data_IF_080958751231
#
_entry.id   IF_080958751231
#
_cell.length_a   1.000
_cell.length_b   1.000
_cell.length_c   1.000
_cell.angle_alpha   90.00
_cell.angle_beta   90.00
_cell.angle_gamma   90.00
#
_symmetry.space_group_name_H-M   'P 1'
#
loop_
_entity.id
_entity.type
_entity.pdbx_description
1 polymer ?
#
# COMPACT_ATOMS: atom_id res chain seq x y z
N UNK A 1 -27.35 -5.81 -0.38
CA UNK A 1 -28.49 -5.41 -0.67
C UNK A 1 -29.14 -4.68 0.44
N UNK A 2 -29.97 -5.60 1.24
CA UNK A 2 -30.59 -4.73 1.98
C UNK A 2 -30.42 -4.27 2.94
N UNK A 3 -29.64 -4.28 3.46
CA UNK A 3 -28.73 -3.24 4.61
C UNK A 3 -28.26 -1.68 4.08
N UNK A 4 -28.00 -2.02 3.29
CA UNK A 4 -27.51 -0.51 2.27
C UNK A 4 -28.47 0.08 1.76
N UNK A 5 -29.72 -1.16 1.51
CA UNK A 5 -31.51 -0.08 0.97
C UNK A 5 -31.59 0.18 2.45
N UNK A 6 -31.31 0.06 3.60
CA UNK A 6 -31.88 0.50 5.07
C UNK A 6 -31.49 2.25 5.30
N UNK A 7 -29.83 1.96 4.69
CA UNK A 7 -29.29 2.93 5.59
C UNK A 7 -29.67 4.00 3.79
N UNK A 8 -29.51 4.05 2.87
CA UNK A 8 -29.93 5.12 1.74
C UNK A 8 -31.67 4.99 2.03
N UNK A 9 -32.66 4.46 2.47
CA UNK A 9 -34.07 4.72 2.92
C UNK A 9 -34.15 5.27 4.04
N UNK A 10 -32.93 5.20 4.59
CA UNK A 10 -33.12 6.32 6.17
C UNK A 10 -32.44 7.62 5.76
N UNK A 11 -31.43 7.82 4.61
CA UNK A 11 -30.69 9.39 4.59
C UNK A 11 -31.77 9.67 3.82
N UNK A 12 -32.84 9.14 2.52
CA UNK A 12 -33.72 9.68 2.03
C UNK A 12 -34.66 10.33 2.77
N UNK A 13 -34.95 9.65 3.68
CA UNK A 13 -36.37 10.09 4.90
C UNK A 13 -35.56 10.97 5.71
N UNK A 14 -34.37 11.16 6.10
CA UNK A 14 -33.52 12.67 6.80
C UNK A 14 -33.77 13.58 5.64
N UNK A 15 -33.50 13.35 4.34
CA UNK A 15 -33.63 14.67 3.68
C UNK A 15 -35.39 15.45 3.02
N UNK A 16 -36.25 14.10 3.39
CA UNK A 16 -37.51 14.79 3.27
C UNK A 16 -38.45 15.42 4.62
N UNK A 17 -37.74 15.37 5.79
CA UNK A 17 -37.93 15.80 6.91
C UNK A 17 -38.00 16.92 7.17
N UNK A 18 -36.86 17.61 6.57
CA UNK A 18 -36.58 18.81 6.63
C UNK A 18 -37.36 20.18 5.91
N UNK A 19 -38.08 19.47 5.27
CA UNK A 19 -39.05 20.29 4.23
C UNK A 19 -40.44 20.25 4.94
N UNK A 20 -40.46 19.99 6.24
CA UNK A 20 -41.86 20.27 6.94
C UNK A 20 -42.16 21.07 8.02
N UNK A 21 -40.92 21.05 8.67
CA UNK A 21 -40.50 21.64 9.98
C UNK A 21 -40.46 23.71 10.23
N UNK A 22 -41.56 24.44 8.87
CA UNK A 22 -41.62 25.44 9.59
C UNK A 22 -43.41 25.89 9.44
N UNK A 23 -43.70 25.64 10.97
CA UNK A 23 -45.08 25.98 12.38
C UNK A 23 -44.79 25.24 13.18
N UNK A 24 -44.77 25.38 14.30
CA UNK A 24 -45.40 25.15 15.07
C UNK A 24 -44.53 24.69 16.92
N UNK A 25 -44.14 25.42 17.88
CA UNK A 25 -43.45 24.98 19.07
C UNK A 25 -44.19 23.74 19.68
N UNK A 26 -42.90 23.19 20.49
CA UNK A 26 -43.26 22.09 21.13
C UNK A 26 -41.33 21.57 21.34
N UNK A 27 -41.38 21.76 22.76
CA UNK A 27 -39.74 21.10 23.04
C UNK A 27 -39.70 19.54 22.87
N UNK A 28 -38.76 19.18 21.85
CA UNK A 28 -38.52 18.09 21.41
C UNK A 28 -37.15 18.04 21.09
N UNK A 29 -36.16 17.79 21.88
CA UNK A 29 -35.06 17.81 21.31
C UNK A 29 -34.69 16.35 21.07
N UNK A 30 -35.30 16.18 19.52
CA UNK A 30 -34.92 15.07 18.34
C UNK A 30 -33.17 15.42 18.47
N UNK A 31 -32.36 14.44 18.74
CA UNK A 31 -30.78 14.70 18.66
C UNK A 31 -30.76 14.10 17.21
N UNK A 32 -30.35 14.93 16.62
CA UNK A 32 -29.78 15.22 14.89
C UNK A 32 -28.67 14.42 15.21
N UNK A 33 -28.76 12.63 14.67
CA UNK A 33 -27.67 11.99 15.06
C UNK A 33 -26.96 12.09 14.15
N UNK A 34 -26.20 12.10 13.81
CA UNK A 34 -25.15 11.82 12.68
C UNK A 34 -25.01 10.55 12.17
N UNK A 35 -24.66 10.27 10.75
CA UNK A 35 -24.87 8.61 10.34
C UNK A 35 -23.56 8.37 10.60
N UNK A 36 -23.32 7.17 11.26
CA UNK A 36 -22.61 6.00 11.37
C UNK A 36 -22.31 4.86 10.71
N UNK A 37 -21.03 5.46 9.94
CA UNK A 37 -20.85 4.17 9.11
C UNK A 37 -19.24 4.23 9.91
N UNK A 38 -19.50 2.51 9.68
CA UNK A 38 -18.63 1.70 10.77
C UNK A 38 -17.11 0.72 9.63
N UNK A 39 -16.05 1.26 9.99
CA UNK A 39 -14.91 1.20 8.68
C UNK A 39 -13.91 0.05 9.75
N UNK A 40 -13.91 -0.84 9.24
CA UNK A 40 -12.66 -2.57 9.44
C UNK A 40 -11.49 -2.03 8.74
N UNK A 41 -10.69 -1.60 9.51
CA UNK A 41 -9.42 -1.22 8.67
C UNK A 41 -8.34 -2.29 9.29
N UNK A 42 -7.74 -3.03 8.40
CA UNK A 42 -7.38 -4.22 8.76
C UNK A 42 -5.57 -3.74 8.04
N UNK A 43 -4.97 -3.66 9.40
CA UNK A 43 -2.72 -3.84 8.30
C UNK A 43 -2.62 -5.28 8.50
N UNK A 44 -1.29 -5.35 7.62
CA UNK A 44 -0.79 -6.48 7.51
C UNK A 44 -0.13 -6.54 8.40
N UNK A 45 1.13 -5.49 8.66
CA UNK A 45 2.10 -5.22 9.86
C UNK A 45 2.39 -3.52 9.72
N UNK A 46 3.38 -3.45 10.32
CA UNK A 46 4.11 -2.02 10.91
C UNK A 46 5.02 -2.25 10.10
N UNK A 47 5.48 -1.44 8.98
CA UNK A 47 6.63 -0.24 8.29
C UNK A 47 6.06 0.74 8.04
N UNK A 48 6.98 1.22 7.45
CA UNK A 48 6.83 2.85 7.43
C UNK A 48 5.74 3.20 6.21
N UNK A 49 5.54 2.41 4.85
CA UNK A 49 4.37 2.86 3.89
C UNK A 49 3.39 2.45 4.11
N UNK A 50 3.23 1.33 4.64
CA UNK A 50 1.69 1.06 5.46
C UNK A 50 1.46 1.41 6.80
N UNK A 51 2.05 2.01 7.62
CA UNK A 51 1.77 2.87 8.91
C UNK A 51 1.18 4.45 8.01
N UNK A 52 2.20 5.36 6.91
CA UNK A 52 1.96 6.13 6.47
C UNK A 52 0.05 5.83 5.53
N UNK A 53 -0.30 4.98 4.72
CA UNK A 53 -1.16 4.32 4.37
C UNK A 53 -2.38 4.72 5.47
N UNK A 54 -2.35 4.16 6.81
CA UNK A 54 -3.40 3.84 7.86
C UNK A 54 -3.24 4.94 8.18
N UNK A 55 -2.50 5.71 8.91
CA UNK A 55 -2.60 7.01 9.21
C UNK A 55 -3.42 7.95 8.35
N UNK A 56 -3.92 8.42 7.23
CA UNK A 56 -3.96 8.85 5.93
C UNK A 56 -5.61 8.93 5.94
N UNK A 57 -5.44 7.24 6.19
CA UNK A 57 -7.04 6.82 5.71
C UNK A 57 -7.35 7.36 6.73
N UNK A 58 -7.18 7.20 8.12
CA UNK A 58 -7.88 7.40 9.18
C UNK A 58 -8.14 8.96 9.27
N UNK A 59 -7.34 9.96 8.96
CA UNK A 59 -7.00 11.24 8.96
C UNK A 59 -8.09 11.72 8.14
N UNK A 60 -8.41 11.44 6.73
CA UNK A 60 -9.15 11.42 5.70
C UNK A 60 -10.87 11.04 5.83
N UNK A 61 -10.81 10.06 6.35
CA UNK A 61 -12.36 9.53 6.99
C UNK A 61 -12.75 10.46 8.15
N UNK A 62 -11.85 11.46 8.98
CA UNK A 62 -12.60 12.22 9.74
C UNK A 62 -12.84 13.96 9.34
N UNK A 63 -11.49 13.79 8.47
CA UNK A 63 -11.87 15.57 7.45
C UNK A 63 -13.31 15.10 6.84
N UNK A 64 -13.07 14.01 5.86
CA UNK A 64 -14.11 13.39 4.95
C UNK A 64 -15.90 14.08 5.98
N UNK A 65 -16.19 13.21 6.75
CA UNK A 65 -17.13 12.93 7.96
C UNK A 65 -17.29 14.16 8.46
N UNK A 66 -16.27 15.38 8.96
CA UNK A 66 -16.94 16.18 9.74
C UNK A 66 -17.76 17.16 8.64
N UNK A 67 -17.07 17.39 7.19
CA UNK A 67 -17.67 18.00 5.65
C UNK A 67 -18.93 17.62 5.64
N UNK A 68 -19.34 16.50 5.70
CA UNK A 68 -20.67 15.57 5.44
C UNK A 68 -21.94 14.89 6.54
N UNK A 69 -21.33 15.54 7.71
CA UNK A 69 -21.74 14.99 8.98
C UNK A 69 -22.07 13.89 8.83
N UNK A 70 -21.44 13.10 8.75
CA UNK A 70 -21.11 11.24 8.88
C UNK A 70 -19.62 11.20 9.58
N UNK A 71 -20.10 10.33 10.49
CA UNK A 71 -19.41 9.53 11.64
C UNK A 71 -18.34 8.39 11.35
N UNK A 72 -17.06 8.29 10.74
CA UNK A 72 -16.76 7.11 10.22
C UNK A 72 -16.15 6.77 11.75
N UNK A 73 -17.02 5.27 11.83
CA UNK A 73 -16.00 4.45 13.60
C UNK A 73 -15.12 3.49 12.69
N UNK A 74 -13.87 3.67 12.93
CA UNK A 74 -12.99 2.86 12.72
C UNK A 74 -11.84 2.93 13.70
N UNK A 75 -12.01 3.14 15.06
CA UNK A 75 -10.81 3.03 15.81
C UNK A 75 -11.16 1.91 16.51
N UNK A 76 -12.23 1.75 17.20
CA UNK A 76 -13.02 0.34 17.38
C UNK A 76 -12.37 -0.85 16.79
N UNK A 77 -12.42 -0.92 15.05
CA UNK A 77 -12.13 -1.73 14.71
C UNK A 77 -10.87 -1.69 13.23
N UNK A 78 -9.69 -0.80 14.06
CA UNK A 78 -8.56 -0.95 13.35
C UNK A 78 -7.49 -2.28 14.02
N UNK A 79 -7.20 -3.03 13.04
CA UNK A 79 -6.57 -3.82 14.12
C UNK A 79 -4.99 -4.18 12.85
N UNK A 80 -3.78 -4.51 13.33
CA UNK A 80 -2.72 -5.12 13.12
C UNK A 80 -3.29 -6.81 12.76
N UNK A 81 -2.61 -7.21 11.63
CA UNK A 81 -2.20 -8.63 11.41
C UNK A 81 -0.92 -9.09 11.73
N UNK A 82 0.26 -8.44 12.06
CA UNK A 82 1.36 -8.42 12.73
C UNK A 82 2.30 -9.52 11.62
N UNK A 83 2.00 -9.38 10.24
CA UNK A 83 2.68 -10.49 9.36
C UNK A 83 2.11 -11.80 9.58
N UNK A 84 0.93 -12.18 10.45
CA UNK A 84 0.59 -13.62 10.68
C UNK A 84 -0.55 -13.91 10.01
N UNK A 85 -0.82 -15.21 9.36
CA UNK A 85 -2.12 -15.68 9.27
C UNK A 85 -2.99 -15.72 9.61
N UNK A 86 -3.11 -16.12 10.38
CA UNK A 86 -4.06 -16.68 11.66
C UNK A 86 -4.70 -15.51 12.68
N UNK A 87 -3.81 -14.75 12.55
CA UNK A 87 -4.10 -12.96 13.03
C UNK A 87 -4.49 -12.67 12.47
N UNK A 88 -4.48 -12.44 10.88
CA UNK A 88 -5.39 -11.74 9.79
C UNK A 88 -6.65 -12.25 9.93
N UNK A 89 -6.83 -13.62 9.72
CA UNK A 89 -8.21 -14.29 9.67
C UNK A 89 -8.86 -13.77 10.86
N UNK A 90 -8.25 -13.90 12.09
CA UNK A 90 -9.05 -13.55 13.91
C UNK A 90 -9.25 -12.27 13.09
N UNK A 91 -8.27 -10.98 12.69
CA UNK A 91 -9.03 -9.98 13.03
C UNK A 91 -9.92 -9.31 11.87
N UNK A 92 -10.22 -10.21 10.73
CA UNK A 92 -11.50 -10.33 9.46
C UNK A 92 -12.31 -10.87 10.03
N UNK A 93 -12.21 -12.05 10.91
CA UNK A 93 -13.38 -12.04 11.25
C UNK A 93 -14.01 -11.33 12.51
N UNK A 94 -13.74 -11.23 13.41
CA UNK A 94 -13.68 -9.73 14.68
C UNK A 94 -14.27 -9.37 13.68
N UNK A 95 -14.36 -8.07 12.73
CA UNK A 95 -14.74 -7.33 11.78
C UNK A 95 -15.64 -7.48 11.44
N UNK A 96 -16.00 -8.69 10.86
CA UNK A 96 -17.49 -9.34 10.34
C UNK A 96 -18.06 -9.34 11.71
N UNK A 97 -18.17 -10.22 12.43
CA UNK A 97 -18.58 -10.20 13.86
C UNK A 97 -19.72 -9.34 14.13
N UNK A 98 -18.50 -8.27 14.42
CA UNK A 98 -18.87 -6.45 14.57
C UNK A 98 -19.92 -5.94 13.37
N UNK A 99 -20.13 -6.65 12.47
CA UNK A 99 -21.16 -5.82 11.06
C UNK A 99 -20.30 -4.73 10.71
N UNK A 100 -19.66 -4.40 10.41
CA UNK A 100 -18.87 -3.25 10.15
C UNK A 100 -19.82 -3.11 8.29
N UNK A 101 -19.42 -1.91 8.34
CA UNK A 101 -20.22 -1.60 6.97
C UNK A 101 -19.47 -1.72 5.89
N UNK A 102 -18.12 -1.35 6.31
CA UNK A 102 -16.76 -1.77 5.24
C UNK A 102 -15.46 -2.47 5.74
N UNK A 103 -14.96 -2.93 5.05
CA UNK A 103 -13.82 -3.72 4.80
C UNK A 103 -12.43 -2.69 4.75
N UNK A 104 -11.18 -2.42 5.10
CA UNK A 104 -10.11 -1.58 4.40
C UNK A 104 -9.15 -2.65 4.93
N UNK A 105 -8.78 -3.49 3.74
CA UNK A 105 -7.40 -4.42 4.23
C UNK A 105 -6.40 -3.73 3.33
N UNK A 106 -5.57 -3.29 4.18
CA UNK A 106 -3.71 -2.73 4.08
C UNK A 106 -2.97 -3.94 3.53
N UNK A 107 -2.64 -4.13 2.28
CA UNK A 107 -1.73 -5.24 1.37
C UNK A 107 -2.56 -6.25 1.35
N UNK A 108 -1.48 -6.58 -0.15
CA UNK A 108 -2.18 -7.55 -0.62
C UNK A 108 -2.31 -9.04 -0.19
N UNK A 109 -1.61 -9.46 1.01
CA UNK A 109 -2.18 -10.97 2.07
C UNK A 109 -3.18 -10.34 2.93
N UNK A 110 -3.76 -9.32 3.37
CA UNK A 110 -4.79 -9.24 3.71
C UNK A 110 -6.32 -8.72 2.88
N UNK A 111 -6.03 -8.36 1.54
CA UNK A 111 -6.62 -8.45 0.31
C UNK A 111 -7.17 -9.72 0.39
N UNK A 112 -6.26 -10.76 0.09
CA UNK A 112 -6.97 -12.29 -0.34
C UNK A 112 -7.55 -12.90 0.74
N UNK A 113 -6.87 -12.63 2.27
CA UNK A 113 -7.67 -13.65 3.49
C UNK A 113 -8.71 -12.80 3.57
N UNK A 114 -9.37 -11.11 3.51
CA UNK A 114 -10.86 -10.59 3.35
C UNK A 114 -11.78 -10.66 2.06
N UNK A 115 -11.09 -10.81 0.93
CA UNK A 115 -12.07 -11.48 -0.23
C UNK A 115 -12.67 -13.17 0.28
N UNK A 116 -11.74 -13.93 0.49
CA UNK A 116 -12.12 -15.35 0.81
C UNK A 116 -13.29 -15.37 2.18
N UNK A 117 -13.05 -14.29 2.85
CA UNK A 117 -13.92 -14.61 4.31
C UNK A 117 -15.44 -13.55 3.99
N UNK A 118 -15.31 -12.52 3.03
CA UNK A 118 -16.45 -12.22 2.28
C UNK A 118 -17.08 -12.67 1.27
N UNK A 119 -16.57 -13.35 0.42
CA UNK A 119 -17.22 -13.81 -0.63
C UNK A 119 -18.86 -13.77 -0.96
N UNK A 120 -19.48 -14.85 0.08
CA UNK A 120 -20.96 -14.83 0.19
C UNK A 120 -21.58 -13.53 1.13
N UNK A 121 -20.58 -12.65 1.68
CA UNK A 121 -21.46 -11.41 1.95
C UNK A 121 -21.29 -10.26 1.37
N UNK A 122 -22.37 -9.80 2.06
CA UNK A 122 -23.01 -8.00 1.19
C UNK A 122 -21.72 -7.38 1.77
N UNK A 123 -20.64 -7.47 2.51
CA UNK A 123 -19.85 -6.14 2.60
C UNK A 123 -18.61 -6.00 1.85
N UNK A 124 -19.17 -4.57 1.56
CA UNK A 124 -17.89 -4.18 0.74
C UNK A 124 -16.26 -4.19 1.27
N UNK A 125 -15.65 -4.76 0.25
CA UNK A 125 -13.86 -4.33 0.31
C UNK A 125 -13.54 -3.08 -0.10
N UNK A 126 -13.19 -2.54 0.09
CA UNK A 126 -12.14 -1.54 -0.33
C UNK A 126 -10.49 -1.81 0.09
N UNK A 127 -9.69 -2.32 -1.20
CA UNK A 127 -8.24 -2.70 -0.33
C UNK A 127 -7.35 -1.60 -0.63
N UNK A 128 -6.10 -1.19 0.24
CA UNK A 128 -5.20 -0.24 0.01
C UNK A 128 -4.12 -0.74 -0.10
N UNK A 129 -2.99 -0.71 -1.31
CA UNK A 129 -1.80 -0.95 -1.53
C UNK A 129 -2.01 -2.47 -2.37
N UNK A 130 -2.49 -2.76 -3.36
CA UNK A 130 -2.44 -3.71 -4.03
C UNK A 130 -1.90 -3.87 -5.02
N UNK A 131 -0.47 -4.12 -5.60
CA UNK A 131 0.35 -4.63 -6.60
C UNK A 131 -0.32 -4.80 -7.66
N UNK A 132 -0.65 -5.87 -7.24
CA UNK A 132 -1.69 -6.66 -9.00
C UNK A 132 -3.06 -7.08 -8.51
N UNK A 133 -3.94 -6.27 -8.46
CA UNK A 133 -5.43 -6.98 -7.92
C UNK A 133 -5.51 -7.99 -9.14
N UNK A 134 -5.48 -7.67 -10.37
CA UNK A 134 -5.94 -8.85 -11.78
C UNK A 134 -5.66 -9.90 -11.30
N UNK A 135 -3.79 -9.83 -11.08
CA UNK A 135 -3.02 -11.35 -10.61
C UNK A 135 -3.12 -11.73 -9.68
N UNK A 136 -3.68 -11.43 -8.47
CA UNK A 136 -4.24 -11.60 -6.95
C UNK A 136 -5.14 -12.29 -7.23
N UNK A 137 -6.00 -12.33 -8.45
CA UNK A 137 -7.57 -13.06 -8.68
C UNK A 137 -8.48 -11.89 -7.40
N UNK A 138 -8.18 -10.84 -7.13
CA UNK A 138 -9.03 -10.24 -6.24
C UNK A 138 -10.35 -9.55 -7.08
N UNK A 139 -9.86 -9.14 -8.21
CA UNK A 139 -10.70 -8.05 -9.64
C UNK A 139 -10.27 -8.74 -10.87
N UNK A 140 -12.32 -8.61 -11.14
CA UNK A 140 -11.92 -9.44 -12.52
C UNK A 140 -11.47 -8.38 -13.88
N UNK A 141 -11.25 -7.24 -13.23
CA UNK A 141 -10.49 -5.85 -14.12
C UNK A 141 -10.08 -4.81 -13.35
N UNK A 142 -9.35 -3.87 -14.12
CA UNK A 142 -9.37 -2.59 -12.97
C UNK A 142 -10.06 -1.99 -13.41
N UNK A 143 -10.58 -1.68 -14.48
CA UNK A 143 -11.45 -0.79 -14.99
C UNK A 143 -13.44 -1.12 -14.13
N UNK A 144 -13.27 -2.56 -14.19
CA UNK A 144 -14.92 -3.55 -13.57
C UNK A 144 -14.58 -5.13 -12.91
N UNK A 145 -14.27 -4.66 -11.71
CA UNK A 145 -14.21 -5.02 -10.79
C UNK A 145 -14.51 -6.63 -10.43
N UNK A 146 -16.12 -6.16 -10.70
CA UNK A 146 -17.01 -7.19 -10.91
C UNK A 146 -17.75 -8.20 -9.60
N UNK A 147 -16.88 -7.89 -8.52
CA UNK A 147 -17.17 -8.69 -6.85
C UNK A 147 -17.58 -7.70 -5.87
N UNK A 148 -17.25 -8.13 -4.65
CA UNK A 148 -17.40 -7.04 -3.76
C UNK A 148 -16.67 -6.24 -3.35
N UNK A 149 -15.46 -6.23 -4.06
CA UNK A 149 -13.82 -5.78 -3.63
C UNK A 149 -13.57 -5.15 -4.71
N UNK A 150 -13.00 -4.02 -4.45
CA UNK A 150 -12.36 -2.95 -5.35
C UNK A 150 -11.46 -2.44 -4.44
N UNK A 151 -10.77 -1.52 -5.03
CA UNK A 151 -9.46 -0.11 -4.15
C UNK A 151 -8.12 0.39 -4.95
N UNK A 152 -7.13 0.95 -4.86
CA UNK A 152 -6.20 1.40 -4.58
C UNK A 152 -4.93 0.27 -4.53
N UNK A 153 -4.17 0.68 -5.87
CA UNK A 153 -3.30 -0.32 -6.04
C UNK A 153 -2.02 0.99 -6.23
N UNK A 154 -0.89 0.19 -5.69
CA UNK A 154 0.35 0.25 -5.63
C UNK A 154 1.38 -0.32 -6.72
N UNK A 155 0.68 -0.58 -7.93
CA UNK A 155 1.84 -1.30 -8.83
C UNK A 155 2.71 -0.68 -9.20
N UNK A 156 4.21 -1.04 -9.49
CA UNK A 156 5.17 -1.19 -9.42
C UNK A 156 5.66 -0.85 -10.70
N UNK A 157 5.95 -0.21 -11.54
CA UNK A 157 6.96 -0.08 -12.82
C UNK A 157 8.81 -0.42 -12.41
N UNK A 158 8.82 -1.42 -12.55
CA UNK A 158 9.95 -2.58 -12.34
C UNK A 158 11.04 -1.77 -13.43
N UNK A 159 10.71 -2.08 -14.68
CA UNK A 159 11.28 -1.80 -15.68
C UNK A 159 11.69 -0.19 -15.42
N UNK A 160 11.49 0.73 -14.93
CA UNK A 160 11.14 2.04 -14.25
C UNK A 160 12.76 2.40 -13.64
N UNK A 161 12.33 1.53 -12.44
CA UNK A 161 13.44 1.21 -11.36
C UNK A 161 14.88 0.72 -11.74
N UNK A 162 14.77 -0.21 -12.89
CA UNK A 162 15.79 -0.83 -13.15
C UNK A 162 16.35 0.05 -14.50
N UNK A 163 15.85 1.19 -14.78
CA UNK A 163 16.42 2.20 -16.14
C UNK A 163 17.39 3.06 -14.85
N UNK A 164 16.97 3.31 -13.63
CA UNK A 164 17.47 4.23 -12.68
C UNK A 164 18.94 3.66 -12.15
N UNK A 165 18.85 2.18 -11.83
CA UNK A 165 19.79 1.45 -11.19
C UNK A 165 21.29 1.32 -12.49
N UNK A 166 20.86 1.24 -13.93
CA UNK A 166 21.92 1.17 -14.71
C UNK A 166 22.01 2.81 -15.17
N UNK A 167 21.13 3.75 -14.97
CA UNK A 167 21.77 5.20 -15.43
C UNK A 167 22.58 5.94 -13.96
N UNK A 168 22.43 4.92 -13.16
CA UNK A 168 23.70 5.15 -11.35
C UNK A 168 24.78 4.34 -12.22
N UNK A 169 24.78 3.44 -12.56
CA UNK A 169 25.91 2.73 -12.67
C UNK A 169 25.64 1.79 -14.39
N UNK A 170 26.43 2.50 -15.31
CA UNK A 170 26.07 1.01 -16.18
C UNK A 170 27.16 0.28 -16.51
N UNK A 171 27.64 0.08 -15.76
CA UNK A 171 28.72 -1.25 -15.97
C UNK A 171 28.37 -2.44 -15.02
N UNK A 172 26.66 -1.56 -14.31
CA UNK A 172 26.45 -3.25 -13.73
C UNK A 172 26.37 -3.79 -14.16
N UNK A 173 26.83 -5.35 -14.00
CA UNK A 173 26.93 -7.16 -14.75
C UNK A 173 26.12 -7.89 -13.97
N UNK A 174 25.64 -7.61 -12.39
CA UNK A 174 25.11 -8.56 -11.80
C UNK A 174 24.50 -8.16 -10.52
N UNK A 175 22.82 -8.35 -10.91
CA UNK A 175 22.00 -7.64 -9.50
C UNK A 175 21.85 -9.14 -9.48
N UNK A 176 21.86 -8.70 -7.59
CA UNK A 176 20.69 -9.11 -6.37
C UNK A 176 19.38 -8.76 -6.64
N UNK A 177 18.29 -10.08 -6.64
CA UNK A 177 17.14 -10.20 -6.36
C UNK A 177 16.69 -10.25 -5.31
N UNK A 178 16.39 -9.69 -4.22
CA UNK A 178 15.73 -10.05 -3.18
C UNK A 178 14.36 -9.81 -2.49
N UNK A 179 13.77 -11.15 -2.08
CA UNK A 179 12.33 -11.07 -1.98
C UNK A 179 11.77 -12.27 -0.84
N UNK A 180 10.39 -12.22 -0.60
CA UNK A 180 9.77 -13.16 -0.02
C UNK A 180 8.70 -13.92 -0.92
N UNK A 181 9.13 -15.10 -1.48
CA UNK A 181 8.91 -16.09 -2.80
C UNK A 181 7.17 -16.55 -2.30
N UNK A 182 6.84 -16.26 -1.01
CA UNK A 182 5.51 -16.59 -0.44
C UNK A 182 4.50 -15.41 -0.18
N UNK A 183 4.94 -14.28 -0.72
CA UNK A 183 4.30 -12.80 -0.71
C UNK A 183 3.43 -12.56 -2.77
N UNK A 184 1.92 -12.85 -3.02
CA UNK A 184 1.95 -12.62 -4.09
C UNK A 184 2.04 -11.32 -4.50
N UNK A 185 2.12 -9.92 -4.03
CA UNK A 185 2.90 -8.86 -4.54
C UNK A 185 4.10 -8.94 -5.05
N UNK A 186 4.98 -9.36 -4.64
CA UNK A 186 6.23 -9.58 -5.33
C UNK A 186 6.88 -10.26 -6.17
N UNK A 187 5.59 -11.42 -6.96
CA UNK A 187 6.03 -12.48 -7.67
C UNK A 187 5.92 -11.59 -9.93
N UNK A 188 5.10 -10.73 -9.90
CA UNK A 188 4.90 -10.31 -10.69
C UNK A 188 6.02 -9.22 -11.12
N UNK A 189 6.43 -8.28 -10.06
CA UNK A 189 7.69 -7.61 -10.56
C UNK A 189 9.18 -8.23 -10.01
N UNK A 190 9.52 -9.19 -9.63
CA UNK A 190 10.32 -9.91 -9.92
C UNK A 190 10.55 -10.95 -11.12
N UNK A 191 9.61 -11.17 -11.61
CA UNK A 191 9.73 -11.90 -13.05
C UNK A 191 9.93 -10.67 -13.96
N UNK A 192 9.12 -9.53 -13.84
CA UNK A 192 10.52 -8.32 -14.87
C UNK A 192 11.02 -8.21 -14.89
N UNK A 193 12.07 -8.14 -13.73
CA UNK A 193 13.21 -7.71 -12.93
C UNK A 193 14.16 -8.57 -13.93
N UNK A 194 14.06 -9.93 -13.80
CA UNK A 194 14.15 -11.40 -14.67
C UNK A 194 14.35 -11.12 -16.13
N UNK A 195 13.11 -11.07 -16.22
CA UNK A 195 12.97 -10.41 -18.21
C UNK A 195 13.87 -9.40 -18.58
N UNK A 196 13.42 -8.58 -17.97
CA UNK A 196 14.64 -7.12 -18.06
C UNK A 196 15.66 -7.33 -18.07
N UNK A 197 16.86 -7.91 -16.70
CA UNK A 197 18.34 -8.46 -16.98
C UNK A 197 18.14 -9.44 -17.99
N UNK A 198 17.62 -10.05 -18.58
CA UNK A 198 17.77 -11.09 -19.30
C UNK A 198 17.95 -10.86 -20.59
N UNK A 199 16.57 -9.83 -21.09
CA UNK A 199 17.09 -8.93 -22.43
C UNK A 199 18.20 -8.41 -22.65
N UNK A 200 18.61 -7.43 -21.49
CA UNK A 200 20.00 -7.11 -20.90
C UNK A 200 20.95 -7.41 -21.54
N UNK A 201 21.08 -8.42 -20.58
CA UNK A 201 22.29 -9.42 -21.06
C UNK A 201 23.16 -9.73 -19.64
N UNK A 202 21.95 -8.95 -18.42
CA UNK A 202 23.22 -8.91 -17.16
C UNK A 202 22.55 -10.29 -16.09
N UNK A 203 23.94 -10.25 -15.19
CA UNK A 203 23.34 -12.00 -14.86
C UNK A 203 22.72 -11.08 -13.41
N UNK A 204 22.03 -12.09 -13.01
CA UNK A 204 21.06 -11.92 -11.44
C UNK A 204 21.02 -13.11 -10.48
N UNK A 205 21.23 -12.58 -9.17
CA UNK A 205 21.49 -13.84 -8.31
C UNK A 205 20.07 -13.62 -7.57
N UNK A 206 19.36 -14.83 -7.16
CA UNK A 206 18.05 -14.52 -6.40
C UNK A 206 18.33 -15.12 -5.15
N UNK A 207 17.81 -15.06 -3.98
CA UNK A 207 17.72 -15.12 -2.93
C UNK A 207 16.70 -14.77 -2.26
N UNK A 208 15.50 -15.81 -1.45
CA UNK A 208 14.42 -15.60 -0.51
C UNK A 208 14.52 -15.73 0.85
N UNK A 209 13.74 -14.81 1.11
CA UNK A 209 13.54 -14.29 2.96
C UNK A 209 12.41 -14.05 3.34
N UNK A 210 11.68 -15.42 4.02
CA UNK A 210 10.26 -15.11 4.48
C UNK A 210 10.33 -14.85 5.90
N UNK A 211 11.42 -14.47 6.66
CA UNK A 211 12.07 -13.71 7.85
C UNK A 211 13.05 -12.39 7.70
N UNK A 212 12.97 -11.76 8.94
CA UNK A 212 13.79 -10.39 8.94
C UNK A 212 15.53 -11.00 9.30
N UNK A 213 15.40 -12.03 9.90
CA UNK A 213 16.72 -12.91 10.48
C UNK A 213 17.14 -13.90 8.92
N UNK A 214 16.37 -14.39 8.44
CA UNK A 214 16.52 -14.77 6.68
C UNK A 214 17.08 -13.64 5.77
N UNK A 215 16.56 -12.23 6.51
CA UNK A 215 16.49 -11.45 4.98
C UNK A 215 18.21 -10.48 5.13
N UNK A 216 18.60 -10.79 6.77
CA UNK A 216 19.50 -10.73 6.91
C UNK A 216 20.71 -11.46 6.68
N UNK A 217 20.24 -12.83 6.16
CA UNK A 217 21.18 -13.94 5.47
C UNK A 217 21.34 -13.94 3.85
N UNK A 218 20.36 -13.16 3.78
CA UNK A 218 20.06 -13.55 2.43
C UNK A 218 21.12 -12.44 1.67
N UNK A 219 21.15 -10.58 2.67
CA UNK A 219 21.32 -9.98 2.13
C UNK A 219 23.18 -10.38 1.95
N UNK A 220 23.54 -10.93 3.06
CA UNK A 220 25.06 -11.13 3.23
C UNK A 220 25.39 -12.27 2.31
N UNK A 221 24.42 -13.40 1.62
CA UNK A 221 24.46 -14.27 0.48
C UNK A 221 24.74 -13.45 -0.63
N UNK A 222 24.12 -12.60 -1.20
CA UNK A 222 24.06 -11.81 -2.18
C UNK A 222 25.71 -10.88 -2.57
N UNK A 223 25.91 -10.11 -1.19
CA UNK A 223 27.00 -9.23 -0.95
C UNK A 223 28.34 -10.59 -1.39
N UNK A 224 28.07 -11.88 -0.37
CA UNK A 224 29.24 -12.69 -0.94
C UNK A 224 29.24 -13.44 -2.55
N UNK A 225 27.83 -12.84 -2.97
CA UNK A 225 28.40 -13.62 -4.38
C UNK A 225 28.51 -12.35 -5.19
N UNK A 226 28.88 -11.37 -4.68
CA UNK A 226 29.29 -10.36 -5.48
C UNK A 226 28.84 -9.27 -6.62
N UNK A 227 27.62 -9.26 -6.24
CA UNK A 227 26.40 -8.42 -6.96
C UNK A 227 26.91 -7.28 -6.99
N UNK A 228 26.16 -6.33 -8.12
CA UNK A 228 26.75 -4.82 -8.33
C UNK A 228 25.31 -3.92 -7.48
N UNK A 229 24.70 -4.94 -7.56
CA UNK A 229 23.15 -4.03 -6.81
C UNK A 229 22.31 -4.97 -6.49
N UNK A 230 21.19 -4.57 -5.62
CA UNK A 230 20.04 -4.86 -5.39
C UNK A 230 18.92 -4.63 -5.61
N UNK A 231 17.98 -5.12 -5.91
CA UNK A 231 16.20 -4.90 -6.24
C UNK A 231 15.32 -5.80 -5.33
N UNK A 232 14.86 -5.08 -4.51
CA UNK A 232 13.34 -5.48 -4.27
C UNK A 232 12.37 -4.77 -4.58
N UNK A 233 11.02 -5.72 -4.71
CA UNK A 233 9.54 -5.09 -5.26
C UNK A 233 9.26 -4.50 -3.94
N UNK A 234 8.21 -4.26 -3.90
CA UNK A 234 6.95 -3.62 -2.76
C UNK A 234 6.53 -5.24 -1.75
N UNK A 235 7.39 -5.61 -1.47
CA UNK A 235 7.87 -6.52 -0.44
C UNK A 235 7.99 -6.64 1.12
N UNK A 236 6.41 -6.87 1.90
CA UNK A 236 6.74 -6.40 3.40
C UNK A 236 7.34 -7.23 3.87
N UNK A 237 8.03 -8.37 3.89
CA UNK A 237 8.91 -9.12 4.94
C UNK A 237 10.08 -7.89 4.59
N UNK A 238 10.94 -8.04 3.55
CA UNK A 238 12.28 -7.25 3.33
C UNK A 238 11.98 -5.57 3.66
N UNK A 239 11.21 -5.03 3.37
CA UNK A 239 10.60 -3.63 3.86
C UNK A 239 10.81 -3.71 5.40
N UNK A 240 10.57 -4.54 5.81
CA UNK A 240 10.53 -4.76 7.23
C UNK A 240 12.13 -5.34 8.18
N UNK A 241 12.78 -5.69 7.46
CA UNK A 241 14.04 -6.20 7.76
C UNK A 241 14.67 -4.78 6.86
N UNK A 242 14.64 -4.01 6.52
CA UNK A 242 15.26 -3.30 6.07
C UNK A 242 16.51 -2.51 6.64
N UNK A 243 15.93 -1.92 7.71
CA UNK A 243 16.95 -0.90 9.31
C UNK A 243 17.48 -2.27 9.59
N UNK A 244 17.85 -3.80 9.17
CA UNK A 244 18.84 -4.28 9.83
C UNK A 244 19.64 -5.07 8.47
N UNK A 245 19.30 -4.72 7.46
CA UNK A 245 20.07 -4.75 6.12
C UNK A 245 21.13 -3.93 5.28
N UNK A 246 20.20 -2.68 5.37
CA UNK A 246 21.06 -1.84 4.63
C UNK A 246 22.60 -1.32 5.19
N UNK A 247 22.81 -1.46 6.58
CA UNK A 247 24.35 -0.95 6.63
C UNK A 247 25.29 -2.58 5.93
N UNK A 248 24.35 -3.78 5.75
CA UNK A 248 25.32 -4.65 4.99
C UNK A 248 25.91 -4.55 3.45
N UNK A 249 24.48 -3.65 2.67
CA UNK A 249 24.79 -3.35 1.20
C UNK A 249 25.67 -2.00 1.21
N UNK A 250 25.44 -0.97 2.32
CA UNK A 250 26.28 0.22 2.36
C UNK A 250 27.83 -0.70 2.42
N UNK A 251 28.01 -1.35 3.50
CA UNK A 251 29.72 -1.47 3.71
C UNK A 251 30.45 -2.42 3.25
N UNK A 252 29.35 -3.08 2.08
CA UNK A 252 29.81 -3.62 1.08
C UNK A 252 29.75 -2.97 -0.45
N UNK A 253 29.19 -1.39 -0.65
CA UNK A 253 29.96 -1.04 -1.09
C UNK A 253 28.74 -1.28 -2.95
N UNK A 254 27.72 -1.67 -2.53
CA UNK A 254 26.29 -2.37 -2.96
C UNK A 254 24.94 -1.41 -2.83
N UNK A 255 24.46 -0.62 -3.75
CA UNK A 255 23.70 0.04 -4.10
C UNK A 255 22.10 -0.93 -4.11
N UNK A 256 21.28 -0.93 -2.89
CA UNK A 256 20.20 -1.06 -2.55
C UNK A 256 18.70 -0.38 -3.17
N UNK A 257 18.38 -1.37 -4.14
CA UNK A 257 16.73 -0.60 -4.62
C UNK A 257 15.51 -1.16 -4.72
N UNK A 258 14.34 0.01 -3.81
CA UNK A 258 13.14 -0.78 -2.93
C UNK A 258 12.23 0.39 -4.32
N UNK A 259 11.17 -1.03 -4.22
CA UNK A 259 9.76 -0.65 -5.16
C UNK A 259 8.65 0.32 -3.70
N UNK A 260 9.67 0.89 -2.93
CA UNK A 260 8.13 1.33 -1.95
C UNK A 260 9.28 2.34 -1.43
N UNK A 261 8.70 3.46 -0.76
CA UNK A 261 9.74 5.02 -0.54
C UNK A 261 9.91 4.25 1.06
N UNK A 262 9.49 3.65 1.85
CA UNK A 262 9.79 3.36 2.97
C UNK A 262 11.16 2.31 3.04
N UNK A 263 11.88 1.76 1.51
CA UNK A 263 12.77 1.40 1.58
C UNK A 263 14.23 1.91 1.83
N UNK A 264 13.93 3.75 0.61
CA UNK A 264 15.08 4.46 1.21
C UNK A 264 14.56 5.34 2.43
N UNK A 265 13.66 5.27 2.95
CA UNK A 265 13.61 6.24 4.33
C UNK A 265 13.84 5.49 5.23
N UNK A 266 14.45 4.15 5.56
CA UNK A 266 14.78 2.77 5.97
C UNK A 266 16.45 2.35 5.54
N UNK A 267 16.91 3.67 4.86
CA UNK A 267 18.24 2.96 4.10
C UNK A 267 19.15 2.68 3.20
N UNK A 268 17.86 2.20 2.38
CA UNK A 268 17.90 1.61 0.79
C UNK A 268 18.65 2.82 0.00
N UNK A 269 19.43 2.58 -0.71
CA UNK A 269 20.27 3.60 -1.50
C UNK A 269 18.99 4.57 -2.57
N UNK A 270 17.92 4.00 -3.00
CA UNK A 270 16.75 4.34 -4.03
C UNK A 270 15.17 3.37 -3.85
N UNK A 271 14.36 4.36 -3.61
CA UNK A 271 13.44 3.57 -4.03
C UNK A 271 12.20 4.33 -5.29
N UNK A 272 11.23 3.89 -6.07
CA UNK A 272 10.90 3.88 -6.99
C UNK A 272 9.16 3.33 -6.59
N UNK A 273 8.32 4.70 -6.70
CA UNK A 273 7.07 3.73 -6.69
C UNK A 273 5.92 4.92 -6.37
N UNK A 274 5.04 4.72 -5.69
CA UNK A 274 3.82 5.76 -5.39
C UNK A 274 4.13 6.33 -4.25
N UNK A 275 3.57 7.50 -4.15
CA UNK A 275 3.02 8.63 -2.76
C UNK A 275 2.08 7.84 -1.80
N UNK A 276 2.40 6.70 -1.18
CA UNK A 276 1.52 6.44 0.15
C UNK A 276 0.67 7.06 0.93
N UNK A 277 1.18 8.52 1.70
CA UNK A 277 0.34 9.85 1.77
C UNK A 277 -1.05 9.50 0.80
N UNK A 278 -0.62 9.96 0.08
CA UNK A 278 -1.99 9.90 -1.40
C UNK A 278 -2.89 8.84 -1.33
N UNK A 279 -2.50 7.78 -1.55
CA UNK A 279 -2.76 6.20 -1.71
C UNK A 279 -3.35 5.88 -0.50
N UNK A 280 -3.48 6.34 0.89
CA UNK A 280 -4.19 6.83 2.16
C UNK A 280 -5.33 7.22 1.72
N UNK A 281 -5.14 8.53 1.29
CA UNK A 281 -5.91 9.64 1.19
C UNK A 281 -6.91 9.32 -0.11
N UNK A 282 -6.84 8.58 -0.94
CA UNK A 282 -7.66 8.41 -2.02
C UNK A 282 -8.43 6.91 -1.60
N UNK A 283 -8.11 6.03 -0.85
CA UNK A 283 -8.72 4.78 -0.17
C UNK A 283 -9.73 5.44 0.32
N UNK A 284 -9.55 6.08 1.08
CA UNK A 284 -10.56 6.63 2.31
C UNK A 284 -11.56 7.72 1.30
N UNK A 285 -11.33 8.36 0.22
CA UNK A 285 -11.93 9.51 -0.73
C UNK A 285 -12.90 8.13 -1.39
N UNK A 286 -12.50 7.01 -1.91
CA UNK A 286 -12.71 6.45 -2.47
C UNK A 286 -14.36 5.65 -1.69
N UNK A 287 -13.96 4.92 -0.09
CA UNK A 287 -15.28 4.83 0.95
C UNK A 287 -16.43 5.24 1.00
N UNK A 288 -15.56 6.70 1.49
CA UNK A 288 -16.48 8.16 1.05
C UNK A 288 -17.73 8.11 0.20
N UNK A 289 -16.63 8.23 -0.74
CA UNK A 289 -17.55 8.32 -2.65
C UNK A 289 -18.68 6.76 -2.68
N UNK A 290 -18.12 5.89 -2.11
CA UNK A 290 -19.31 4.19 -2.46
C UNK A 290 -20.63 5.14 -1.18
N UNK A 291 -20.23 5.63 0.21
CA UNK A 291 -21.22 5.78 1.08
C UNK A 291 -22.51 6.52 0.53
N UNK A 292 -21.87 8.25 0.23
CA UNK A 292 -22.65 9.19 -0.42
C UNK A 292 -23.30 8.71 -1.75
N UNK A 293 -22.65 8.20 -2.87
CA UNK A 293 -23.29 7.82 -4.22
C UNK A 293 -23.84 6.56 -4.55
N UNK A 294 -23.68 5.60 -3.19
CA UNK A 294 -24.32 4.38 -2.99
C UNK A 294 -23.66 3.34 -3.98
N UNK A 295 -22.65 3.95 -4.73
CA UNK A 295 -22.26 3.00 -5.38
C UNK A 295 -21.84 1.23 -4.80
N UNK A 296 -21.78 0.48 -5.60
CA UNK A 296 -20.89 -1.12 -4.99
C UNK A 296 -19.50 -1.25 -5.56
N UNK A 297 -18.64 -1.65 -5.05
CA UNK A 297 -17.42 -2.50 -5.43
C UNK A 297 -17.09 -2.81 -6.72
N UNK A 298 -17.85 -3.76 -7.00
CA UNK A 298 -18.29 -4.94 -8.55
C UNK A 298 -18.35 -3.13 -9.67
N UNK A 299 -18.97 -2.02 -9.13
CA UNK A 299 -19.01 -0.68 -10.37
C UNK A 299 -17.94 0.22 -10.21
N UNK A 300 -16.93 0.37 -9.09
CA UNK A 300 -16.22 0.99 -8.62
C UNK A 300 -14.96 0.66 -9.10
N UNK A 301 -13.88 1.09 -10.18
CA UNK A 301 -13.39 0.94 -11.02
C UNK A 301 -11.85 0.69 -9.48
N UNK A 302 -10.64 0.13 -9.82
CA UNK A 302 -9.73 0.10 -8.87
C UNK A 302 -8.99 1.27 -9.45
N UNK A 303 -8.39 2.07 -8.50
CA UNK A 303 -7.72 3.60 -8.83
C UNK A 303 -6.22 3.09 -8.92
N UNK A 304 -5.18 3.65 -9.66
CA UNK A 304 -3.89 3.51 -10.15
C UNK A 304 -3.52 4.51 -9.89
N UNK A 305 -2.37 5.04 -9.67
CA UNK A 305 -1.68 6.44 -9.39
C UNK A 305 -0.08 6.68 -10.54
N UNK A 306 0.38 7.43 -10.62
CA UNK A 306 1.29 7.89 -11.59
C UNK A 306 2.32 7.42 -10.95
N UNK A 307 3.00 6.11 -11.20
CA UNK A 307 4.19 5.75 -10.77
C UNK A 307 5.51 6.20 -11.33
N UNK A 308 6.13 7.01 -10.73
CA UNK A 308 7.11 7.80 -10.78
C UNK A 308 8.05 8.96 -9.96
N UNK A 309 7.73 8.71 -8.99
CA UNK A 309 8.46 9.16 -7.70
C UNK A 309 9.45 8.30 -7.40
N UNK A 310 11.15 8.79 -7.73
CA UNK A 310 12.03 8.58 -7.30
C UNK A 310 12.67 9.21 -5.22
N UNK A 311 12.60 8.42 -4.93
CA UNK A 311 13.13 8.79 -3.58
C UNK A 311 14.49 8.41 -3.37
N UNK A 312 15.46 9.12 -2.83
CA UNK A 312 17.01 9.05 -2.97
C UNK A 312 17.38 9.45 -1.08
N UNK A 313 17.29 8.30 -0.74
CA UNK A 313 18.64 8.37 0.61
C UNK A 313 20.05 8.94 0.43
N UNK A 314 20.03 10.40 0.52
CA UNK A 314 21.13 10.89 0.60
C UNK A 314 22.27 10.44 1.40
N UNK A 315 21.74 10.23 2.74
CA UNK A 315 23.35 9.80 3.44
C UNK A 315 23.86 8.57 3.18
N UNK A 316 22.49 7.18 2.62
CA UNK A 316 23.50 6.13 1.74
C UNK A 316 23.81 6.57 0.36
N UNK A 317 23.64 7.59 0.02
CA UNK A 317 24.08 8.01 -1.34
C UNK A 317 25.78 8.50 -0.84
N UNK A 318 25.62 9.12 -0.01
CA UNK A 318 27.12 9.84 0.12
C UNK A 318 27.61 8.41 1.25
N UNK A 319 27.39 7.96 1.76
CA UNK A 319 28.51 6.11 2.23
C UNK A 319 28.64 5.11 1.34
N UNK A 320 27.98 5.31 0.18
CA UNK A 320 27.99 4.85 -1.19
C UNK A 320 29.30 5.22 -2.30
N UNK A 321 29.80 6.16 -1.66
CA UNK A 321 30.37 7.11 -2.92
C UNK A 321 29.77 8.18 -3.67
N UNK A 322 28.84 8.24 -3.91
CA UNK A 322 28.00 8.92 -4.68
C UNK A 322 27.63 10.48 -4.87
N UNK A 323 27.71 11.01 -5.86
CA UNK A 323 27.62 12.39 -5.55
C UNK A 323 25.82 12.76 -6.27
N UNK A 324 25.42 12.93 -5.11
CA UNK A 324 23.42 13.34 -5.16
C UNK A 324 23.15 14.14 -6.72
N UNK A 325 23.92 15.24 -6.42
CA UNK A 325 24.18 16.29 -7.75
C UNK A 325 24.07 15.61 -9.13
N UNK A 326 25.01 14.43 -8.97
CA UNK A 326 25.00 13.49 -10.98
C UNK A 326 24.06 12.64 -10.93
N UNK A 327 23.34 11.85 -9.43
CA UNK A 327 22.52 11.30 -9.34
C UNK A 327 21.48 11.71 -9.82
N UNK A 328 21.60 13.02 -9.25
CA UNK A 328 19.91 13.91 -9.58
C UNK A 328 19.80 13.91 -11.23
N UNK A 329 20.58 15.06 -11.34
CA UNK A 329 21.10 14.60 -12.80
C UNK A 329 20.29 13.35 -14.06
N UNK A 330 21.16 12.46 -13.61
CA UNK A 330 20.98 10.95 -14.37
C UNK A 330 18.97 10.48 -13.90
N UNK A 331 18.76 10.93 -13.02
CA UNK A 331 17.75 10.05 -12.51
C UNK A 331 16.07 11.12 -13.21
N UNK A 332 16.74 12.64 -13.31
CA UNK A 332 15.09 13.54 -13.69
C UNK A 332 14.95 13.43 -15.05
N UNK A 333 15.51 12.72 -15.73
CA UNK A 333 14.53 12.36 -17.05
C UNK A 333 14.14 10.93 -16.75
N UNK A 334 13.96 10.29 -15.80
CA UNK A 334 13.37 8.80 -15.83
C UNK A 334 12.12 8.92 -14.74
N UNK A 335 12.38 10.12 -13.94
CA UNK A 335 10.91 10.17 -13.14
C UNK A 335 10.29 11.44 -12.72
N UNK A 336 9.24 11.13 -12.47
CA UNK A 336 8.17 12.48 -12.58
C UNK A 336 8.65 13.87 -11.41
N UNK A 337 9.29 12.96 -10.51
CA UNK A 337 9.68 13.50 -9.62
C UNK A 337 10.56 12.81 -8.79
N UNK A 338 11.78 13.39 -8.35
CA UNK A 338 13.02 12.86 -7.51
C UNK A 338 12.84 13.75 -5.81
N UNK A 339 12.73 12.79 -4.64
CA UNK A 339 12.51 13.08 -3.51
C UNK A 339 13.48 12.40 -2.91
N UNK A 340 14.37 13.41 -1.74
CA UNK A 340 15.27 13.43 -0.81
C UNK A 340 14.80 13.04 0.34
N UNK A 341 15.62 11.84 0.93
CA UNK A 341 15.18 11.23 2.62
C UNK A 341 16.93 11.19 3.03
N UNK A 342 16.37 10.97 4.26
CA UNK A 342 17.59 10.54 5.68
C UNK A 342 16.77 8.92 5.62
N UNK A 343 18.06 8.36 6.41
CA UNK A 343 17.64 7.23 7.57
C UNK A 343 17.01 7.49 8.22
N UNK A 344 15.58 7.14 8.34
CA UNK A 344 14.89 7.01 9.50
C UNK A 344 15.23 5.87 10.45
N UNK A 345 15.48 6.05 11.85
CA UNK A 345 15.41 4.94 12.84
C UNK A 345 14.44 4.14 13.28
N UNK A 346 13.52 4.30 12.66
CA UNK A 346 12.22 3.80 13.46
C UNK A 346 11.21 3.52 12.05
N UNK A 347 9.66 3.26 12.51
CA UNK A 347 8.78 3.15 11.74
C UNK A 347 7.92 4.32 12.07
N UNK A 348 8.46 5.45 12.42
CA UNK A 348 6.93 6.22 12.77
C UNK A 348 7.32 7.21 11.56
#
# INVERSE_FOLDING_TARGET
MKKMKKLFAMMMAMIMVFSFAACGGGDDSAADGAVTVKVGIIQYMDHASLNQIVENIQKRLDERGAELDIHFEYEKYYQNGQGDASVINQCIADVIADEVDFIIPVATPVAIAAQTATEDLDIPVVFSAVSDPVGAGLVASLDAPGGNITGTSDYLDTNAIMNLMFAADPDCDCVGLLYDAGQDNSTAAIAAAKEYLTEKGVAFVEKNASTTDEALLAAEALVAAGVDAVFTPTDNTIMKAELTIYETFIQAGVPHYGGADSFALNGAFCSYGVDYTNLGIMTADMVVDMVINNRSAAETPVMTFDNGIATVNTETCEALGFDFAQISEVFAPLCTALEEVVTAENFE
#
